data_IF_603373135907
#
_entry.id   IF_603373135907
#
_cell.length_a   1.000
_cell.length_b   1.000
_cell.length_c   1.000
_cell.angle_alpha   90.00
_cell.angle_beta   90.00
_cell.angle_gamma   90.00
#
_symmetry.space_group_name_H-M   'P 1'
#
loop_
_entity.id
_entity.type
_entity.pdbx_description
1 polymer ?
#
# COMPACT_ATOMS: atom_id res chain seq x y z
N UNK A 1 -22.90 -22.52 2.41
CA UNK A 1 -22.36 -23.52 1.52
C UNK A 1 -21.07 -24.05 2.36
N UNK A 2 -20.89 -25.42 2.99
CA UNK A 2 -20.37 -26.29 3.65
C UNK A 2 -19.29 -27.18 2.73
N UNK A 3 -19.17 -26.48 1.43
CA UNK A 3 -18.43 -27.46 0.36
C UNK A 3 -16.28 -27.12 1.04
N UNK A 4 -15.55 -28.36 0.32
CA UNK A 4 -14.21 -27.69 0.60
C UNK A 4 -13.42 -26.68 -0.11
N UNK A 5 -14.25 -26.22 -1.11
CA UNK A 5 -13.88 -25.13 -1.59
C UNK A 5 -13.38 -23.96 -0.46
N UNK A 6 -15.12 -23.63 0.32
CA UNK A 6 -15.19 -22.59 1.02
C UNK A 6 -14.26 -22.71 2.36
N UNK A 7 -13.88 -23.47 3.06
CA UNK A 7 -12.96 -24.02 3.54
C UNK A 7 -11.42 -23.88 3.44
N UNK A 8 -11.28 -23.95 1.93
CA UNK A 8 -9.90 -23.53 1.47
C UNK A 8 -9.74 -22.08 0.95
N UNK A 9 -10.62 -21.56 0.65
CA UNK A 9 -10.56 -20.00 0.40
C UNK A 9 -10.29 -19.39 1.99
N UNK A 10 -11.12 -19.49 3.04
CA UNK A 10 -10.88 -19.28 4.21
C UNK A 10 -9.87 -19.58 4.92
N UNK A 11 -9.10 -20.37 4.61
CA UNK A 11 -7.68 -20.59 4.88
C UNK A 11 -6.68 -20.08 4.10
N UNK A 12 -6.69 -20.48 2.62
CA UNK A 12 -6.35 -19.42 2.14
C UNK A 12 -6.43 -17.61 2.63
N UNK A 13 -7.19 -16.96 2.99
CA UNK A 13 -7.21 -15.69 3.11
C UNK A 13 -6.69 -15.32 4.97
N UNK A 14 -6.82 -16.61 5.55
CA UNK A 14 -6.63 -16.23 6.95
C UNK A 14 -4.82 -16.62 6.78
N UNK A 15 -4.40 -17.32 6.01
CA UNK A 15 -2.91 -18.19 6.57
C UNK A 15 -1.79 -18.16 5.14
N UNK A 16 -0.69 -17.38 5.54
CA UNK A 16 -0.10 -18.23 6.84
C UNK A 16 0.05 -16.29 7.51
N UNK A 17 -0.43 -15.56 6.60
CA UNK A 17 -1.03 -14.19 7.76
C UNK A 17 -2.21 -13.39 6.99
N UNK A 18 -2.74 -13.06 7.38
CA UNK A 18 -4.25 -12.48 7.06
C UNK A 18 -4.19 -11.48 6.01
N UNK A 19 -5.10 -11.87 5.00
CA UNK A 19 -4.97 -11.45 3.95
C UNK A 19 -4.22 -11.51 2.45
N UNK A 20 -4.26 -10.21 1.47
CA UNK A 20 -3.16 -10.63 0.49
C UNK A 20 -2.51 -10.00 -0.35
N UNK A 21 -2.14 -8.77 0.44
CA UNK A 21 -1.55 -7.88 -0.02
C UNK A 21 -0.67 -7.61 1.36
N UNK A 22 0.63 -7.19 0.62
CA UNK A 22 1.80 -6.71 1.43
C UNK A 22 2.21 -5.46 1.05
N UNK A 23 3.19 -4.70 1.85
CA UNK A 23 3.24 -3.67 1.89
C UNK A 23 5.16 -3.11 1.77
N UNK A 24 5.68 -2.92 1.16
CA UNK A 24 7.01 -2.94 0.75
C UNK A 24 7.70 -1.97 0.80
N UNK A 25 8.60 -1.27 0.93
CA UNK A 25 9.60 -0.16 0.44
C UNK A 25 9.63 -0.25 -0.49
N UNK A 26 10.34 0.42 -1.74
CA UNK A 26 10.66 0.36 -2.62
C UNK A 26 12.15 0.79 -2.90
N UNK A 27 12.36 1.58 -1.79
CA UNK A 27 14.04 1.92 -1.30
C UNK A 27 14.48 1.55 -0.71
N UNK A 28 15.89 1.43 -0.27
CA UNK A 28 16.71 0.80 1.01
C UNK A 28 16.44 1.19 1.90
N UNK A 29 16.42 0.70 2.71
CA UNK A 29 16.09 1.19 4.45
C UNK A 29 16.71 0.61 5.32
N UNK A 30 18.30 0.37 4.87
CA UNK A 30 19.24 -0.67 5.86
C UNK A 30 20.15 0.52 6.40
N UNK A 31 20.72 1.44 6.40
CA UNK A 31 21.36 2.48 7.29
C UNK A 31 20.49 3.75 7.82
N UNK A 32 21.28 4.54 8.28
CA UNK A 32 20.97 5.87 8.98
C UNK A 32 20.85 6.75 7.61
N UNK A 33 21.92 6.76 7.18
CA UNK A 33 21.61 7.41 5.80
C UNK A 33 20.17 7.44 5.02
N UNK A 34 19.60 6.45 4.79
CA UNK A 34 18.70 5.73 3.81
C UNK A 34 17.26 6.61 5.20
N UNK A 35 17.14 6.28 6.24
CA UNK A 35 16.56 7.06 7.17
C UNK A 35 16.62 8.34 7.10
N UNK A 36 17.38 8.55 6.82
CA UNK A 36 17.78 10.58 6.89
C UNK A 36 17.03 10.75 5.87
N UNK A 37 17.25 9.77 4.55
CA UNK A 37 16.73 10.42 3.44
C UNK A 37 15.14 10.15 3.27
N UNK A 38 14.52 9.33 3.72
CA UNK A 38 12.80 8.90 3.68
C UNK A 38 12.49 8.88 4.64
N UNK A 39 13.01 9.59 5.93
CA UNK A 39 12.54 9.89 6.90
C UNK A 39 12.70 11.19 7.37
N UNK A 40 13.47 11.26 8.46
CA UNK A 40 13.58 12.58 9.08
C UNK A 40 15.10 12.91 8.93
N UNK A 41 15.89 14.05 8.52
CA UNK A 41 14.78 15.24 8.33
C UNK A 41 14.61 15.37 6.43
N UNK A 42 14.82 14.45 5.43
CA UNK A 42 14.97 14.18 4.31
C UNK A 42 13.40 14.21 3.54
N UNK A 43 12.25 13.51 4.45
CA UNK A 43 10.96 13.78 4.09
C UNK A 43 10.78 15.47 4.23
N UNK A 44 11.05 16.22 4.20
CA UNK A 44 10.80 17.51 4.53
C UNK A 44 11.20 18.55 3.02
N UNK A 45 12.04 17.81 2.47
CA UNK A 45 12.74 18.53 1.27
C UNK A 45 11.27 17.61 0.24
N UNK A 46 10.60 16.38 0.64
CA UNK A 46 9.42 15.99 -0.40
C UNK A 46 8.30 17.03 -0.21
N UNK A 47 8.07 17.17 1.07
CA UNK A 47 6.74 17.80 1.73
C UNK A 47 6.68 19.39 1.00
N UNK A 48 7.97 20.09 0.75
CA UNK A 48 8.02 21.55 0.33
C UNK A 48 7.82 21.22 -0.84
N UNK A 49 8.81 20.53 -1.79
CA UNK A 49 8.51 20.23 -2.83
C UNK A 49 7.11 20.27 -3.50
N UNK A 50 6.35 19.09 -2.95
CA UNK A 50 4.79 19.68 -3.14
C UNK A 50 4.35 20.72 -3.14
N UNK A 51 4.55 21.14 -1.78
CA UNK A 51 4.03 22.36 -1.07
C UNK A 51 3.79 23.41 -2.43
N UNK A 52 5.28 23.51 -2.79
CA UNK A 52 5.74 24.21 -3.95
C UNK A 52 5.09 23.92 -5.77
N UNK A 53 4.71 22.77 -5.88
CA UNK A 53 4.09 21.96 -7.00
C UNK A 53 3.67 21.06 -6.68
N UNK A 54 1.98 20.65 -6.33
CA UNK A 54 1.65 20.00 -6.20
C UNK A 54 1.33 18.70 -7.20
N UNK A 55 1.55 19.23 -8.44
CA UNK A 55 2.14 17.84 -9.52
C UNK A 55 2.86 16.93 -9.09
N UNK A 56 4.53 17.79 -8.24
CA UNK A 56 4.97 16.80 -7.85
C UNK A 56 4.76 15.51 -6.92
N UNK A 57 3.85 15.58 -6.60
CA UNK A 57 3.23 14.29 -5.64
C UNK A 57 3.32 12.76 -6.77
N UNK A 58 2.89 13.10 -7.32
CA UNK A 58 2.66 12.09 -8.44
C UNK A 58 4.07 11.65 -8.01
N UNK A 59 5.41 11.86 -8.23
CA UNK A 59 6.76 11.63 -8.76
C UNK A 59 7.71 11.84 -7.35
N UNK A 60 7.38 11.99 -5.94
CA UNK A 60 7.22 12.26 -4.68
C UNK A 60 6.87 11.18 -3.97
N UNK A 61 5.76 10.29 -3.97
CA UNK A 61 4.80 9.69 -3.32
C UNK A 61 4.48 8.43 -4.10
N UNK A 62 3.66 7.29 -3.89
CA UNK A 62 2.98 6.63 -4.09
C UNK A 62 2.17 6.77 -5.15
N UNK A 63 1.73 7.99 -4.97
CA UNK A 63 0.35 8.20 -6.09
C UNK A 63 0.15 7.80 -6.91
N UNK A 64 1.41 7.94 -8.27
CA UNK A 64 1.47 7.49 -9.21
C UNK A 64 1.31 6.08 -9.96
N UNK A 65 1.38 5.52 -8.56
CA UNK A 65 1.64 4.04 -8.66
C UNK A 65 0.41 3.59 -7.90
N UNK A 66 -0.42 3.95 -7.68
CA UNK A 66 -1.88 3.10 -7.06
C UNK A 66 -2.91 4.04 -7.38
N UNK A 67 -3.28 2.51 -8.04
CA UNK A 67 -4.73 2.55 -8.52
C UNK A 67 -6.05 2.22 -7.41
N UNK A 68 -7.21 3.01 -7.48
CA UNK A 68 -7.95 2.51 -6.40
C UNK A 68 -9.68 2.51 -7.20
N UNK A 69 -10.13 1.39 -7.09
CA UNK A 69 -10.95 0.83 -7.68
C UNK A 69 -12.58 1.07 -6.72
N UNK A 70 -12.90 2.04 -6.54
CA UNK A 70 -14.09 2.11 -5.54
C UNK A 70 -15.73 1.42 -5.88
N UNK A 71 -16.25 0.83 -5.27
CA UNK A 71 -17.81 -0.04 -5.79
C UNK A 71 -18.49 -0.25 -4.77
N UNK A 72 -19.66 0.13 -4.90
CA UNK A 72 -20.78 -0.67 -4.28
C UNK A 72 -21.25 -1.99 -4.37
N UNK A 73 -19.92 -2.76 -4.61
CA UNK A 73 -20.10 -4.17 -4.34
C UNK A 73 -20.42 -4.87 -3.51
N UNK A 74 -20.00 -4.25 -2.21
CA UNK A 74 -20.29 -4.98 -1.22
C UNK A 74 -21.27 -6.19 -1.05
N UNK A 75 -22.68 -5.59 -1.67
CA UNK A 75 -23.88 -6.45 -1.41
C UNK A 75 -23.46 -7.83 -2.25
N UNK A 76 -22.76 -7.94 -3.06
CA UNK A 76 -22.46 -8.86 -4.23
C UNK A 76 -21.59 -10.14 -3.63
N UNK A 77 -20.71 -9.67 -2.26
CA UNK A 77 -19.40 -10.24 -1.45
C UNK A 77 -20.27 -11.29 -0.65
N UNK A 78 -22.13 -11.00 -0.75
CA UNK A 78 -22.64 -12.16 -0.17
C UNK A 78 -23.22 -12.71 -0.50
N UNK A 79 -23.44 -13.24 -1.93
CA UNK A 79 -24.12 -13.83 -2.63
C UNK A 79 -23.48 -14.85 -2.87
#
# INVERSE_FOLDING_TARGET
MEDPLRKAALDYHRFPSPGKISIAPTKGLINQRDLALAYTPGVAAACDAIAADPAEARNLTSRGNLVAVISNEIGRAHV
#
